data_IF_866578573506
#
_entry.id   IF_866578573506
#
_cell.length_a   1.000
_cell.length_b   1.000
_cell.length_c   1.000
_cell.angle_alpha   90.00
_cell.angle_beta   90.00
_cell.angle_gamma   90.00
#
_symmetry.space_group_name_H-M   'P 1'
#
loop_
_entity.id
_entity.type
_entity.pdbx_description
1 polymer ?
#
# COMPACT_ATOMS: atom_id res chain seq x y z
N UNK A 1 7.06 -4.26 5.37
CA UNK A 1 6.86 -5.86 4.14
C UNK A 1 7.90 -5.25 3.85
N UNK A 2 9.12 -6.54 3.22
CA UNK A 2 9.83 -6.04 2.43
C UNK A 2 9.97 -6.71 1.02
N UNK A 3 10.69 -6.02 0.01
CA UNK A 3 11.08 -6.12 -1.49
C UNK A 3 12.08 -5.88 -1.42
N UNK A 4 12.29 -6.92 -3.07
CA UNK A 4 14.03 -6.85 -3.08
C UNK A 4 13.40 -6.46 -4.85
N UNK A 5 14.08 -4.91 -5.40
CA UNK A 5 13.82 -4.57 -6.70
C UNK A 5 15.04 -4.24 -6.96
N UNK A 6 15.52 -4.13 -8.25
CA UNK A 6 17.00 -3.72 -9.12
C UNK A 6 18.21 -3.79 -7.71
N UNK A 7 18.16 -4.66 -7.05
CA UNK A 7 19.21 -5.19 -6.55
C UNK A 7 19.34 -4.83 -5.43
N UNK A 8 18.14 -4.02 -4.53
CA UNK A 8 17.95 -3.05 -3.26
C UNK A 8 17.03 -3.41 -2.97
N UNK A 9 17.11 -3.97 -1.49
CA UNK A 9 15.88 -4.52 -0.70
C UNK A 9 15.11 -3.32 0.02
N UNK A 10 14.12 -3.05 0.12
CA UNK A 10 13.78 -1.95 0.61
C UNK A 10 12.20 -2.47 1.68
N UNK A 11 12.43 -1.62 2.81
CA UNK A 11 11.32 -1.86 3.66
C UNK A 11 10.03 -0.83 3.55
N UNK A 12 8.86 -1.34 2.54
CA UNK A 12 7.22 -0.89 2.56
C UNK A 12 7.15 -0.06 3.88
N UNK A 13 6.65 0.78 4.26
CA UNK A 13 5.91 1.49 4.60
C UNK A 13 4.29 1.63 4.24
N UNK A 14 3.26 2.15 5.08
CA UNK A 14 2.02 2.87 5.08
C UNK A 14 2.46 4.23 5.41
N UNK A 15 2.27 5.01 4.30
CA UNK A 15 2.60 6.43 5.07
C UNK A 15 1.59 7.35 4.01
N UNK A 16 1.59 8.70 4.17
CA UNK A 16 0.75 9.37 3.33
C UNK A 16 1.85 9.91 2.64
N UNK A 17 2.85 9.95 2.44
CA UNK A 17 3.55 10.02 0.87
C UNK A 17 3.28 9.06 0.42
N UNK A 18 2.89 8.19 0.34
CA UNK A 18 2.40 6.66 -0.91
C UNK A 18 1.39 7.13 -0.77
N UNK A 19 0.85 7.59 -0.37
CA UNK A 19 -1.26 8.01 -0.57
C UNK A 19 -0.86 8.82 -1.64
N UNK A 20 0.04 10.17 -0.96
CA UNK A 20 0.11 11.34 -2.40
C UNK A 20 0.48 11.32 -3.45
N UNK A 21 1.37 9.70 -3.52
CA UNK A 21 2.03 9.62 -5.16
C UNK A 21 0.83 9.18 -5.75
N UNK A 22 0.19 7.84 -5.32
CA UNK A 22 -0.49 7.15 -5.77
C UNK A 22 -1.85 8.40 -6.02
N UNK A 23 -2.32 9.38 -5.70
CA UNK A 23 -3.50 10.21 -5.99
C UNK A 23 -2.46 11.10 -7.11
N UNK A 24 -1.36 11.47 -7.14
CA UNK A 24 -0.77 12.38 -8.14
C UNK A 24 -0.83 11.24 -9.37
N UNK A 25 -0.27 9.84 -9.49
CA UNK A 25 -0.89 9.02 -10.76
C UNK A 25 -1.91 8.75 -11.02
N UNK A 26 -2.86 8.29 -10.29
CA UNK A 26 -4.11 8.15 -11.02
C UNK A 26 -4.63 9.35 -10.97
N UNK A 27 -4.71 11.10 -10.55
CA UNK A 27 -5.24 11.57 -10.12
C UNK A 27 -6.89 11.34 -9.90
N UNK A 28 -6.99 10.16 -8.64
CA UNK A 28 -8.13 10.48 -7.90
C UNK A 28 -7.93 9.99 -6.22
N UNK A 29 -8.77 10.21 -5.40
CA UNK A 29 -8.21 10.00 -4.25
C UNK A 29 -8.15 8.15 -3.92
N UNK A 30 -7.33 8.16 -2.75
CA UNK A 30 -6.50 7.02 -2.23
C UNK A 30 -7.82 5.82 -2.19
N UNK A 31 -7.81 5.16 -3.39
CA UNK A 31 -8.93 3.76 -2.91
C UNK A 31 -8.62 3.24 -3.54
N UNK A 32 -7.49 2.06 -3.36
CA UNK A 32 -7.00 0.98 -4.21
C UNK A 32 -7.69 -0.27 -4.45
N UNK A 33 -8.49 -0.32 -5.18
CA UNK A 33 -9.14 -1.94 -4.93
C UNK A 33 -9.41 -2.85 -5.92
N UNK A 34 -9.24 -2.36 -7.30
CA UNK A 34 -8.74 -3.03 -8.14
C UNK A 34 -7.44 -3.32 -8.64
N UNK A 35 -7.21 -4.39 -9.12
CA UNK A 35 -5.99 -5.10 -9.71
C UNK A 35 -5.08 -3.30 -9.81
N UNK A 36 -5.31 -2.78 -11.10
CA UNK A 36 -4.62 -1.54 -11.43
C UNK A 36 -4.02 -0.72 -10.49
N UNK A 37 -5.47 -0.24 -9.32
CA UNK A 37 -4.90 0.73 -8.47
C UNK A 37 -4.48 -0.25 -7.51
N UNK A 38 -3.99 -1.12 -7.14
CA UNK A 38 -3.38 -2.37 -6.15
C UNK A 38 -1.92 -2.16 -6.68
N UNK A 39 -1.45 -2.53 -7.82
CA UNK A 39 -0.01 -2.43 -8.63
C UNK A 39 0.08 -1.13 -8.36
N UNK A 40 -0.58 0.39 -9.03
CA UNK A 40 -0.50 1.47 -8.64
C UNK A 40 0.12 1.88 -7.32
N UNK A 41 -0.36 1.32 -6.25
CA UNK A 41 -0.35 1.75 -4.96
C UNK A 41 1.37 1.11 -4.27
N UNK A 42 1.29 0.14 -4.58
CA UNK A 42 2.20 -0.85 -4.67
C UNK A 42 3.94 0.07 -5.40
N UNK A 43 3.75 0.42 -6.57
CA UNK A 43 5.38 0.97 -6.76
C UNK A 43 4.85 2.50 -6.56
N UNK A 44 3.66 2.96 -5.59
CA UNK A 44 4.04 4.37 -4.88
C UNK A 44 4.48 3.79 -3.99
N UNK A 45 4.28 3.31 -3.13
CA UNK A 45 4.95 2.44 -1.93
C UNK A 45 6.44 2.44 -1.83
N UNK A 46 6.72 1.80 -3.31
CA UNK A 46 8.10 1.82 -3.50
C UNK A 46 9.22 2.79 -3.49
N UNK A 47 8.41 4.11 -4.31
CA UNK A 47 8.52 5.16 -4.24
C UNK A 47 8.86 5.98 -3.15
N UNK A 48 7.65 5.52 -2.08
CA UNK A 48 7.60 6.22 -1.00
C UNK A 48 9.13 6.11 0.14
N UNK A 49 9.28 5.03 -0.51
CA UNK A 49 9.79 4.11 0.80
C UNK A 49 11.55 4.51 0.50
N UNK A 50 11.81 4.13 -0.78
CA UNK A 50 12.83 4.59 -1.17
C UNK A 50 13.04 5.78 -2.34
N UNK A 51 13.10 7.19 -1.67
CA UNK A 51 13.02 8.53 -2.61
C UNK A 51 14.33 8.69 -3.55
N UNK A 52 15.11 7.45 -3.64
CA UNK A 52 16.09 7.68 -4.31
C UNK A 52 16.17 6.76 -5.99
N UNK A 53 15.49 5.62 -5.57
CA UNK A 53 14.64 5.07 -6.39
C UNK A 53 14.59 5.18 -8.08
N UNK A 54 15.35 4.73 -8.81
CA UNK A 54 15.26 5.55 -10.13
C UNK A 54 14.79 3.67 -10.82
N UNK A 55 13.22 4.21 -10.60
CA UNK A 55 12.30 3.11 -11.24
C UNK A 55 10.97 3.29 -11.80
N UNK A 56 10.88 2.78 -13.02
CA UNK A 56 9.49 3.62 -14.05
C UNK A 56 8.43 2.12 -13.29
N UNK A 57 7.62 2.43 -14.47
CA UNK A 57 6.32 2.02 -13.76
C UNK A 57 6.56 0.73 -14.77
N UNK A 58 6.99 0.84 -16.31
CA UNK A 58 7.40 -0.15 -16.71
C UNK A 58 8.50 -1.54 -16.24
N UNK A 59 8.89 -0.84 -15.46
CA UNK A 59 10.17 -1.80 -14.79
C UNK A 59 9.53 -2.52 -13.65
N UNK A 60 8.73 -1.78 -12.97
CA UNK A 60 7.93 -2.53 -11.65
C UNK A 60 7.33 -3.42 -12.70
N UNK A 61 6.30 -3.07 -13.57
CA UNK A 61 5.24 -4.34 -14.45
C UNK A 61 6.03 -5.35 -14.71
N UNK A 62 7.03 -5.39 -15.40
CA UNK A 62 8.41 -6.10 -15.61
C UNK A 62 8.53 -6.94 -14.12
N UNK A 63 9.30 -6.61 -13.01
CA UNK A 63 9.42 -7.49 -12.14
C UNK A 63 8.19 -7.62 -11.60
N UNK A 64 7.10 -8.02 -11.23
CA UNK A 64 5.95 -7.97 -10.80
C UNK A 64 5.64 -9.21 -11.41
N UNK A 65 5.62 -9.38 -12.88
CA UNK A 65 5.27 -10.83 -14.29
C UNK A 65 6.52 -11.53 -13.77
N UNK A 66 7.44 -11.43 -12.65
CA UNK A 66 8.81 -12.40 -12.86
C UNK A 66 8.65 -12.13 -11.30
N UNK A 67 7.66 -11.78 -10.69
CA UNK A 67 7.81 -12.02 -9.16
C UNK A 67 5.86 -12.12 -8.27
N UNK A 68 5.43 -13.21 -9.44
CA UNK A 68 3.80 -13.30 -9.09
C UNK A 68 3.60 -12.82 -7.68
N UNK A 69 4.18 -13.61 -6.82
CA UNK A 69 3.66 -13.63 -5.36
C UNK A 69 3.90 -12.71 -4.75
N UNK A 70 5.19 -11.70 -5.56
CA UNK A 70 5.07 -10.24 -4.52
C UNK A 70 3.47 -9.12 -4.50
N UNK A 71 2.88 -9.09 -5.76
CA UNK A 71 1.64 -8.74 -5.60
C UNK A 71 0.70 -9.42 -4.78
N UNK A 72 0.62 -10.76 -4.38
CA UNK A 72 -0.26 -11.54 -3.62
C UNK A 72 0.22 -10.71 -2.25
N UNK A 73 1.42 -11.03 -1.96
CA UNK A 73 1.75 -10.82 -0.38
C UNK A 73 1.64 -9.00 -0.40
N UNK A 74 1.66 -8.51 -1.17
CA UNK A 74 1.43 -7.02 -0.49
C UNK A 74 -0.18 -6.80 -0.21
N UNK A 75 -0.89 -7.09 -1.53
CA UNK A 75 -2.05 -6.83 -1.25
C UNK A 75 -2.74 -7.74 -0.11
N UNK A 76 -1.96 -8.79 0.71
CA UNK A 76 -2.52 -9.04 1.96
C UNK A 76 -1.80 -8.46 3.24
N UNK A 77 -1.02 -7.86 2.86
CA UNK A 77 -0.23 -6.65 4.01
C UNK A 77 -1.04 -5.77 3.92
N UNK A 78 -1.42 -5.05 2.94
CA UNK A 78 -1.95 -3.45 3.04
C UNK A 78 -3.38 -3.69 3.31
N UNK A 79 -4.46 -5.07 3.02
CA UNK A 79 -5.27 -5.35 3.62
C UNK A 79 -5.29 -5.47 4.94
N UNK A 80 -4.68 -5.53 5.55
CA UNK A 80 -4.24 -6.29 7.18
C UNK A 80 -3.69 -4.88 7.39
N UNK A 81 -2.94 -3.83 7.02
CA UNK A 81 -2.56 -2.98 7.64
C UNK A 81 -4.07 -1.92 7.38
N UNK A 82 -4.92 -1.74 6.31
CA UNK A 82 -5.96 -0.69 6.58
C UNK A 82 -6.87 -1.54 7.34
N UNK A 83 -7.58 -2.44 7.64
CA UNK A 83 -8.03 -3.31 8.52
C UNK A 83 -7.69 -2.58 10.10
N UNK A 84 -6.20 -2.84 10.83
CA UNK A 84 -5.71 -2.72 11.85
C UNK A 84 -6.21 -0.93 12.50
N UNK A 85 -5.73 -0.21 11.12
CA UNK A 85 -5.62 1.33 11.32
C UNK A 85 -6.85 1.62 11.21
N UNK A 86 -8.12 0.86 10.76
CA UNK A 86 -9.69 0.79 10.61
C UNK A 86 -10.14 0.48 12.27
N UNK A 87 -9.75 -0.33 12.78
CA UNK A 87 -9.85 -0.65 13.75
C UNK A 87 -9.65 -0.17 15.19
N UNK A 88 -8.42 0.81 15.00
CA UNK A 88 -7.95 1.19 16.06
C UNK A 88 -8.55 2.94 15.80
N UNK A 89 -8.95 2.97 14.97
CA UNK A 89 -9.62 4.37 14.94
C UNK A 89 -11.60 4.38 15.26
N UNK A 90 -11.68 3.29 15.29
CA UNK A 90 -13.17 2.88 15.56
C UNK A 90 -13.23 2.67 17.24
N UNK A 91 -12.00 2.35 17.75
CA UNK A 91 -11.90 1.78 19.12
C UNK A 91 -11.77 3.34 19.77
N UNK A 92 -10.96 3.93 19.51
CA UNK A 92 -11.29 5.91 19.55
C UNK A 92 -12.60 5.94 19.36
N UNK A 93 -13.48 5.94 18.60
CA UNK A 93 -14.40 6.76 18.53
C UNK A 93 -15.51 5.63 19.17
N UNK A 94 -15.70 5.29 19.96
CA UNK A 94 -16.86 4.27 20.64
C UNK A 94 -16.64 3.79 21.10
N UNK A 95 -16.52 3.50 20.73
CA UNK A 95 -16.83 2.42 21.04
C UNK A 95 -16.97 2.08 21.09
N UNK A 96 -17.07 1.30 21.25
CA UNK A 96 -18.00 1.42 21.33
C UNK A 96 -18.04 0.82 20.81
N UNK A 97 -17.76 0.47 21.36
CA UNK A 97 -18.59 -0.10 20.94
C UNK A 97 -19.02 0.20 20.90
N UNK A 98 -18.51 -0.31 20.85
CA UNK A 98 -19.34 -0.71 20.44
C UNK A 98 -19.40 -0.66 20.55
N UNK A 99 -19.29 -0.77 21.09
CA UNK A 99 -20.16 -1.13 20.47
C UNK A 99 -20.29 -1.38 20.72
N UNK A 100 -20.38 -1.52 21.15
CA UNK A 100 -20.43 -1.22 21.23
C UNK A 100 -20.68 -0.96 20.77
N UNK A 101 -21.21 -1.30 21.23
CA UNK A 101 -21.69 -1.22 20.98
C UNK A 101 -21.92 -1.06 21.03
N UNK A 102 -22.16 -0.78 21.57
CA UNK A 102 -22.78 -0.79 21.02
C UNK A 102 -22.60 -0.81 20.92
N UNK A 103 -22.50 -1.06 21.84
CA UNK A 103 -23.17 -0.44 21.30
C UNK A 103 -23.43 -0.70 21.02
#
# INVERSE_FOLDING_TARGET
>A
MKVTIKNKEIELRYSFRSMMIYEKITGTSFNPKGVTEIMIYFYSSILASDKKIDLSFEEFMNWIDENPNALNDFTMWITSTLTKNSVLNESDGSGDNSNVKKN
#
